data_IF_806876798563
#
_entry.id   IF_806876798563
#
_cell.length_a   1.000
_cell.length_b   1.000
_cell.length_c   1.000
_cell.angle_alpha   90.00
_cell.angle_beta   90.00
_cell.angle_gamma   90.00
#
_symmetry.space_group_name_H-M   'P 1'
#
loop_
_entity.id
_entity.type
_entity.pdbx_description
1 polymer ?
#
# COMPACT_ATOMS: atom_id res chain seq x y z
N UNK A 1 -3.88 31.42 -29.18
CA UNK A 1 -3.83 30.27 -29.36
C UNK A 1 -3.12 29.43 -28.57
N UNK A 2 -3.97 29.05 -27.39
CA UNK A 2 -3.33 28.31 -26.25
C UNK A 2 -2.33 27.04 -26.60
N UNK A 3 -1.03 27.16 -26.52
CA UNK A 3 -0.38 25.68 -26.45
C UNK A 3 0.01 25.02 -25.21
N UNK A 4 -1.61 24.02 -25.32
CA UNK A 4 -1.42 23.08 -24.34
C UNK A 4 -0.09 22.15 -24.13
N UNK A 5 0.75 22.47 -23.52
CA UNK A 5 2.07 21.68 -23.39
C UNK A 5 1.09 20.11 -22.28
N UNK A 6 1.29 19.35 -23.29
CA UNK A 6 0.73 17.73 -22.67
C UNK A 6 1.80 17.86 -21.57
N UNK A 7 1.32 17.65 -20.33
CA UNK A 7 1.55 17.49 -19.07
C UNK A 7 2.44 15.70 -19.27
N UNK A 8 3.65 15.60 -19.10
CA UNK A 8 4.11 14.10 -19.96
C UNK A 8 3.52 12.94 -18.53
N UNK A 9 2.20 12.41 -18.91
CA UNK A 9 1.90 11.65 -18.08
C UNK A 9 2.98 10.03 -18.07
N UNK A 10 3.71 10.43 -17.52
CA UNK A 10 4.56 9.28 -16.93
C UNK A 10 4.12 8.79 -15.86
N UNK A 11 3.36 7.71 -15.89
CA UNK A 11 2.97 6.51 -14.85
C UNK A 11 3.85 6.90 -13.48
N UNK A 12 2.93 7.62 -12.53
CA UNK A 12 3.60 8.18 -11.08
C UNK A 12 3.76 6.46 -10.10
N UNK A 13 5.26 6.23 -9.75
CA UNK A 13 5.20 4.84 -9.41
C UNK A 13 5.67 5.35 -7.83
N UNK A 14 5.19 4.53 -6.80
CA UNK A 14 4.85 4.64 -5.81
C UNK A 14 5.92 5.63 -4.72
N UNK A 15 7.44 5.10 -5.03
CA UNK A 15 8.67 5.30 -4.61
C UNK A 15 8.82 7.14 -4.20
N UNK A 16 8.81 7.43 -5.62
CA UNK A 16 9.16 8.45 -5.35
C UNK A 16 8.37 9.73 -4.35
N UNK A 17 6.29 9.08 -3.95
CA UNK A 17 5.39 10.31 -3.59
C UNK A 17 6.05 9.54 -2.58
N UNK A 18 6.20 8.00 -1.58
CA UNK A 18 6.27 7.81 -0.48
C UNK A 18 7.73 8.38 0.36
N UNK A 19 8.94 8.82 -0.48
CA UNK A 19 9.86 9.88 -0.81
C UNK A 19 9.72 10.74 0.01
N UNK A 20 8.73 11.81 -0.89
CA UNK A 20 7.96 13.39 -0.84
C UNK A 20 7.40 13.22 0.28
N UNK A 21 6.90 12.50 0.81
CA UNK A 21 5.85 12.42 2.04
C UNK A 21 7.12 11.88 3.59
N UNK A 22 8.17 10.78 3.49
CA UNK A 22 8.99 11.41 4.32
C UNK A 22 9.78 12.30 4.53
N UNK A 23 9.90 13.33 3.72
CA UNK A 23 10.43 14.96 3.53
C UNK A 23 10.02 15.71 4.79
N UNK A 24 9.03 15.49 5.59
CA UNK A 24 8.00 15.94 6.26
C UNK A 24 8.51 16.06 7.69
N UNK A 25 8.19 16.74 8.69
CA UNK A 25 8.58 16.72 9.81
C UNK A 25 7.52 15.50 10.57
N UNK A 26 6.26 15.73 10.17
CA UNK A 26 5.22 14.48 10.44
C UNK A 26 4.48 13.43 9.22
N UNK A 27 4.81 12.35 9.49
CA UNK A 27 4.76 11.82 8.58
C UNK A 27 3.11 10.41 9.05
N UNK A 28 2.40 10.74 8.05
CA UNK A 28 1.03 9.59 8.14
C UNK A 28 0.64 9.21 7.32
N UNK A 29 0.73 7.76 6.93
CA UNK A 29 0.36 6.73 6.67
C UNK A 29 -1.04 6.16 6.65
N UNK A 30 -2.20 5.72 5.91
CA UNK A 30 -3.59 5.47 5.86
C UNK A 30 -3.22 4.43 4.73
N UNK A 31 -3.25 3.23 4.66
CA UNK A 31 -3.11 2.13 3.62
C UNK A 31 -3.79 1.11 3.25
N UNK A 32 -4.58 0.68 2.19
CA UNK A 32 -5.55 -0.12 2.21
C UNK A 32 -4.64 -0.87 1.18
N UNK A 33 -4.18 -2.28 1.02
CA UNK A 33 -3.43 -2.66 0.11
C UNK A 33 -4.15 -4.40 0.08
N UNK A 34 -3.68 -5.29 -0.44
CA UNK A 34 -3.46 -7.25 -0.52
C UNK A 34 -2.60 -7.43 0.16
N UNK A 35 -1.47 -7.05 -0.16
CA UNK A 35 -0.30 -7.49 0.17
C UNK A 35 0.97 -6.88 0.98
N UNK A 36 0.62 -5.36 0.99
CA UNK A 36 1.99 -4.72 1.89
C UNK A 36 3.34 -4.62 0.48
N UNK A 37 3.90 -5.21 -0.34
CA UNK A 37 4.64 -5.82 -0.93
C UNK A 37 5.19 -4.27 -1.22
N UNK A 38 4.79 -3.43 -2.30
CA UNK A 38 5.51 -2.49 -3.02
C UNK A 38 5.39 -1.70 -1.76
N UNK A 39 4.98 -1.49 -0.47
CA UNK A 39 5.27 0.22 0.12
C UNK A 39 6.36 -0.98 0.90
N UNK A 40 6.63 -1.55 1.66
CA UNK A 40 7.51 -2.38 2.33
C UNK A 40 9.08 -2.19 1.57
N UNK A 41 8.96 -2.17 0.49
CA UNK A 41 10.35 -1.93 -0.09
C UNK A 41 10.77 0.00 -0.02
N UNK A 42 9.62 0.48 0.06
CA UNK A 42 9.63 2.04 0.13
C UNK A 42 9.98 2.77 1.11
N UNK A 43 9.05 1.93 2.09
CA UNK A 43 9.61 2.17 4.14
C UNK A 43 11.12 1.83 4.09
N UNK A 44 11.76 0.77 3.70
CA UNK A 44 12.75 0.88 3.88
C UNK A 44 13.57 1.52 3.16
N UNK A 45 13.10 1.67 1.95
CA UNK A 45 14.41 2.80 1.15
C UNK A 45 13.98 4.20 1.91
N UNK A 46 13.28 4.67 2.81
CA UNK A 46 12.83 5.71 3.44
C UNK A 46 13.77 5.54 5.29
N UNK A 47 14.15 4.23 5.65
CA UNK A 47 14.74 3.96 6.51
C UNK A 47 15.91 3.99 6.18
N UNK A 48 16.79 3.53 5.41
CA UNK A 48 18.01 3.81 5.19
C UNK A 48 18.77 5.11 4.96
N UNK A 49 17.33 6.20 4.24
CA UNK A 49 17.76 7.81 4.27
C UNK A 49 17.91 8.07 5.57
N UNK A 50 17.16 8.33 6.70
CA UNK A 50 17.06 8.51 7.69
C UNK A 50 18.06 7.91 8.59
N UNK A 51 18.86 6.56 8.78
CA UNK A 51 19.92 6.15 9.19
C UNK A 51 21.63 6.78 8.77
N UNK A 52 20.94 7.25 7.12
CA UNK A 52 22.13 8.17 6.55
C UNK A 52 22.24 9.76 7.27
N UNK A 53 21.48 10.20 7.83
CA UNK A 53 20.82 11.36 8.41
C UNK A 53 20.48 12.22 7.20
N UNK A 54 19.78 11.86 5.85
CA UNK A 54 19.09 12.37 4.78
C UNK A 54 18.17 13.20 5.04
N UNK A 55 17.08 12.50 5.51
CA UNK A 55 16.09 12.92 6.33
C UNK A 55 16.13 12.56 7.81
N UNK A 56 15.04 13.18 8.45
CA UNK A 56 15.11 13.50 10.28
C UNK A 56 13.38 13.69 10.09
N UNK A 57 12.29 12.60 9.89
CA UNK A 57 11.24 12.83 10.44
C UNK A 57 10.87 12.89 11.90
N UNK A 58 9.93 13.60 12.93
CA UNK A 58 9.97 13.73 14.14
C UNK A 58 9.06 12.70 14.50
N UNK A 59 8.14 12.47 13.93
CA UNK A 59 6.78 11.37 13.87
C UNK A 59 6.56 10.65 12.69
N UNK A 60 6.44 9.39 12.98
CA UNK A 60 6.18 8.14 11.79
C UNK A 60 5.13 7.83 12.43
N UNK A 61 3.48 7.86 11.12
CA UNK A 61 2.35 7.00 11.76
C UNK A 61 1.88 6.71 10.83
N UNK A 62 1.60 5.00 11.09
CA UNK A 62 1.03 4.38 9.73
C UNK A 62 -0.09 3.54 10.37
N UNK A 63 -1.07 3.47 9.62
CA UNK A 63 -2.44 2.51 10.00
C UNK A 63 -2.34 1.71 8.34
N UNK A 64 -2.55 0.68 8.78
CA UNK A 64 -2.86 -0.36 7.56
C UNK A 64 -3.65 -1.73 7.47
N UNK A 65 -4.84 -1.07 6.99
CA UNK A 65 -5.47 -2.23 6.51
C UNK A 65 -5.40 -3.05 5.68
N UNK A 66 -5.01 -4.24 5.35
CA UNK A 66 -4.84 -5.45 5.09
C UNK A 66 -6.50 -6.68 4.88
N UNK A 67 -6.41 -7.18 3.78
CA UNK A 67 -7.65 -8.45 3.80
C UNK A 67 -7.44 -9.46 4.91
N UNK A 68 -8.32 -10.02 5.60
CA UNK A 68 -8.53 -10.91 6.94
C UNK A 68 -8.74 -12.21 6.22
N UNK A 69 -7.55 -13.25 6.44
CA UNK A 69 -7.40 -14.51 6.06
C UNK A 69 -8.97 -15.21 5.69
N UNK A 70 -10.08 -15.01 5.98
CA UNK A 70 -11.22 -15.40 5.09
C UNK A 70 -11.70 -14.35 4.17
N UNK A 71 -11.33 -13.37 3.46
CA UNK A 71 -11.55 -12.14 2.63
C UNK A 71 -10.35 -13.14 1.73
N UNK A 72 -9.19 -13.35 2.41
CA UNK A 72 -8.02 -13.66 1.11
C UNK A 72 -8.43 -15.20 0.19
N UNK A 73 -9.37 -16.23 0.97
CA UNK A 73 -9.88 -17.09 1.04
C UNK A 73 -11.33 -17.02 -0.38
N UNK A 74 -11.74 -15.55 -0.01
CA UNK A 74 -13.05 -15.55 -1.75
C UNK A 74 -12.22 -15.29 -2.34
N UNK A 75 -10.81 -14.85 -2.61
CA UNK A 75 -10.14 -13.74 -3.89
C UNK A 75 -10.81 -14.86 -4.89
N UNK A 76 -11.43 -14.31 -6.33
CA UNK A 76 -11.53 -14.90 -7.28
C UNK A 76 -10.42 -15.07 -7.69
N UNK A 77 -9.27 -14.63 -7.41
CA UNK A 77 -7.17 -14.69 -7.72
C UNK A 77 -6.68 -14.88 -6.59
N UNK A 78 -5.16 -15.22 -7.01
CA UNK A 78 -4.95 -15.78 -7.91
C UNK A 78 -5.42 -16.71 -8.55
N UNK A 79 -5.57 -17.49 -9.30
CA UNK A 79 -6.36 -18.62 -10.01
C UNK A 79 -5.59 -19.36 -11.37
N UNK A 80 -4.76 -20.52 -11.11
CA UNK A 80 -4.49 -21.40 -12.61
C UNK A 80 -5.11 -21.67 -13.38
N UNK A 81 -4.37 -21.74 -14.26
CA UNK A 81 -5.10 -22.28 -15.78
C UNK A 81 -5.51 -23.93 -15.20
N UNK A 82 -4.58 -24.56 -14.69
CA UNK A 82 -5.29 -26.20 -13.83
C UNK A 82 -5.56 -25.10 -12.27
N UNK A 83 -6.80 -25.88 -11.98
CA UNK A 83 -7.58 -25.57 -10.46
C UNK A 83 -7.03 -26.48 -9.32
N UNK A 84 -6.25 -27.37 -9.54
CA UNK A 84 -5.03 -27.53 -8.75
C UNK A 84 -3.88 -27.17 -8.21
N UNK A 85 -3.92 -26.14 -8.63
CA UNK A 85 -2.78 -25.17 -8.32
C UNK A 85 -3.51 -24.21 -7.42
N UNK A 86 -4.84 -23.98 -7.34
CA UNK A 86 -5.63 -22.56 -6.73
C UNK A 86 -4.93 -22.49 -5.46
N UNK A 87 -5.24 -23.58 -4.65
CA UNK A 87 -4.85 -23.48 -2.68
C UNK A 87 -3.15 -22.93 -3.20
N UNK A 88 -2.23 -23.82 -4.07
CA UNK A 88 -0.88 -23.21 -3.35
C UNK A 88 -0.49 -21.59 -4.18
N UNK A 89 -1.37 -21.21 -4.69
CA UNK A 89 -1.07 -20.01 -5.67
C UNK A 89 -2.31 -19.39 -4.14
N UNK A 90 -3.13 -19.39 -3.78
CA UNK A 90 -3.58 -18.58 -2.37
C UNK A 90 -2.71 -18.38 -1.64
N UNK A 91 -1.99 -19.92 -1.03
CA UNK A 91 -1.36 -20.23 0.11
C UNK A 91 0.09 -19.27 0.21
N UNK A 92 0.63 -18.94 -1.26
CA UNK A 92 1.82 -18.26 -1.53
C UNK A 92 1.17 -16.49 -1.41
N UNK A 93 0.28 -16.27 -1.98
CA UNK A 93 -0.45 -14.97 -1.77
C UNK A 93 -0.52 -14.15 -0.32
N UNK A 94 -1.20 -15.64 0.45
CA UNK A 94 -1.19 -15.35 2.01
C UNK A 94 0.74 -14.98 2.47
N UNK A 95 0.95 -15.61 2.18
CA UNK A 95 2.74 -15.51 2.43
C UNK A 95 3.33 -14.50 2.55
N UNK A 96 2.89 -13.77 0.84
CA UNK A 96 3.52 -12.71 0.56
C UNK A 96 2.97 -11.81 1.77
N UNK A 97 1.48 -11.51 1.55
CA UNK A 97 0.97 -10.60 2.49
C UNK A 97 1.78 -10.53 4.31
N UNK A 98 1.70 -11.86 4.90
CA UNK A 98 2.18 -11.90 6.19
C UNK A 98 3.62 -11.33 6.17
N UNK A 99 4.69 -11.87 5.00
CA UNK A 99 6.29 -11.44 5.48
C UNK A 99 6.51 -9.98 5.04
N UNK A 100 5.56 -9.12 4.40
CA UNK A 100 5.55 -8.17 4.00
C UNK A 100 5.54 -7.15 5.02
N UNK A 101 3.84 -7.29 5.84
CA UNK A 101 3.35 -7.56 7.18
C UNK A 101 4.52 -7.02 8.18
N UNK A 102 5.36 -8.18 8.06
CA UNK A 102 6.41 -8.43 9.48
C UNK A 102 7.49 -7.98 9.23
N UNK A 103 7.79 -7.97 8.00
CA UNK A 103 8.90 -6.77 7.59
C UNK A 103 8.47 -5.33 8.15
N UNK A 104 7.13 -4.44 7.52
CA UNK A 104 6.69 -3.61 7.60
C UNK A 104 7.12 -2.90 9.14
N UNK A 105 6.46 -3.95 10.02
CA UNK A 105 6.75 -4.15 11.65
C UNK A 105 8.13 -3.82 12.56
N UNK A 106 8.50 -4.85 11.68
CA UNK A 106 10.28 -5.32 12.11
C UNK A 106 11.11 -3.65 12.10
N UNK A 107 11.23 -3.14 10.31
CA UNK A 107 11.63 -1.85 9.83
C UNK A 107 11.41 -0.77 10.84
N UNK A 108 9.97 -0.32 11.05
CA UNK A 108 9.55 0.46 12.29
C UNK A 108 9.74 0.30 13.22
N UNK A 109 9.91 -0.56 14.05
CA UNK A 109 10.39 -1.21 15.06
C UNK A 109 11.47 -1.14 15.56
N UNK A 110 12.10 -0.65 14.39
CA UNK A 110 13.76 -0.44 14.45
C UNK A 110 13.99 0.78 14.26
N UNK A 111 12.98 1.50 13.61
CA UNK A 111 13.71 3.48 13.77
C UNK A 111 13.43 3.72 15.04
N UNK A 112 12.27 2.77 15.92
CA UNK A 112 11.91 3.51 17.24
C UNK A 112 12.77 3.13 17.77
N UNK A 113 13.36 2.06 18.43
CA UNK A 113 14.16 1.10 19.34
C UNK A 113 15.26 1.87 19.00
N UNK A 114 16.08 2.57 18.10
CA UNK A 114 17.56 2.88 18.16
C UNK A 114 17.51 4.61 18.04
N UNK A 115 15.88 4.94 18.55
CA UNK A 115 15.98 6.64 18.67
C UNK A 115 16.20 7.18 16.99
N UNK A 116 16.29 6.72 16.26
CA UNK A 116 16.56 7.70 14.96
C UNK A 116 15.11 8.32 14.59
N UNK A 117 14.30 7.72 14.93
CA UNK A 117 13.12 9.08 15.07
C UNK A 117 12.26 8.86 16.46
N UNK A 118 11.76 10.16 16.48
CA UNK A 118 11.15 10.44 18.25
C UNK A 118 10.22 9.60 18.23
N UNK A 119 9.33 9.82 17.65
CA UNK A 119 8.01 8.83 18.02
C UNK A 119 7.53 8.04 16.59
N UNK A 120 7.27 6.49 16.86
CA UNK A 120 7.17 6.02 15.90
C UNK A 120 5.67 5.28 16.69
N UNK A 121 4.83 5.67 15.56
CA UNK A 121 3.21 4.63 15.89
C UNK A 121 3.02 3.72 14.91
N UNK A 122 2.61 2.34 14.87
CA UNK A 122 2.04 1.53 14.01
C UNK A 122 0.82 0.28 14.19
N UNK A 123 0.34 0.60 13.21
CA UNK A 123 -0.63 -0.47 13.61
C UNK A 123 -1.78 -1.03 12.35
N UNK A 124 -1.72 -2.27 12.30
CA UNK A 124 -1.79 -3.21 11.25
C UNK A 124 -3.58 -4.15 11.80
N UNK A 125 -4.54 -3.58 11.21
CA UNK A 125 -6.03 -4.00 11.63
C UNK A 125 -6.50 -5.34 9.66
N UNK A 126 -7.22 -6.48 10.24
CA UNK A 126 -7.68 -6.71 9.26
C UNK A 126 -9.30 -6.35 8.65
N UNK A 127 -9.59 -6.90 7.59
CA UNK A 127 -10.80 -6.14 7.21
C UNK A 127 -11.49 -7.63 6.23
N UNK A 128 -12.11 -7.79 6.28
CA UNK A 128 -13.14 -8.66 5.39
C UNK A 128 -14.07 -8.19 4.25
N UNK A 129 -13.27 -7.41 3.36
CA UNK A 129 -13.52 -6.75 2.34
C UNK A 129 -12.03 -7.37 1.46
N UNK A 130 -12.65 -7.92 0.49
CA UNK A 130 -12.02 -8.27 -1.00
C UNK A 130 -11.13 -6.95 -2.12
N UNK A 131 -9.86 -6.36 -1.75
CA UNK A 131 -9.23 -5.55 -2.47
C UNK A 131 -9.22 -5.45 -3.40
N UNK A 132 -10.13 -4.75 -4.37
CA UNK A 132 -10.44 -4.37 -5.43
C UNK A 132 -9.29 -3.09 -5.52
N UNK A 133 -8.89 -2.39 -4.96
CA UNK A 133 -7.65 -1.06 -5.22
C UNK A 133 -6.91 -1.06 -3.71
N UNK A 134 -5.67 -0.49 -4.15
CA UNK A 134 -4.64 0.10 -3.32
C UNK A 134 -5.05 1.54 -3.06
N UNK A 135 -4.81 1.83 -1.69
CA UNK A 135 -4.82 3.34 -1.27
C UNK A 135 -4.28 3.74 -0.46
N UNK A 136 -3.49 4.45 -0.93
CA UNK A 136 -2.38 5.89 -0.11
C UNK A 136 -2.90 7.08 0.52
N UNK A 137 -3.15 7.15 1.81
CA UNK A 137 -3.72 8.64 1.96
C UNK A 137 -1.76 8.79 2.94
N UNK A 138 -1.61 9.92 2.07
CA UNK A 138 -0.39 10.77 2.60
C UNK A 138 -0.69 11.91 3.06
N UNK A 139 0.01 11.83 4.41
CA UNK A 139 0.06 13.36 5.44
C UNK A 139 -1.61 13.49 5.28
N UNK A 140 -2.40 13.30 5.17
CA UNK A 140 -3.77 13.80 5.41
C UNK A 140 -4.15 14.69 3.68
N UNK A 141 -2.94 15.19 3.32
CA UNK A 141 -3.08 15.80 1.97
C UNK A 141 -3.30 15.46 0.14
N UNK A 142 -3.13 13.85 0.46
CA UNK A 142 -2.99 13.61 -0.88
C UNK A 142 -3.43 11.94 -0.78
N UNK A 143 -3.90 11.42 -1.89
CA UNK A 143 -4.41 9.91 -2.17
C UNK A 143 -3.38 9.76 -3.29
N UNK A 144 -3.28 8.32 -3.43
CA UNK A 144 -2.85 7.59 -4.32
C UNK A 144 -3.33 6.39 -4.35
N UNK A 145 -4.38 6.27 -5.62
CA UNK A 145 -5.33 5.21 -5.94
C UNK A 145 -5.03 4.29 -7.22
N UNK A 146 -4.82 3.07 -6.83
CA UNK A 146 -5.09 2.24 -8.13
C UNK A 146 -5.50 1.12 -8.04
N UNK A 147 -6.26 0.17 -8.97
CA UNK A 147 -6.90 -0.74 -9.15
C UNK A 147 -6.03 -2.20 -9.06
N UNK A 148 -6.69 -2.90 -8.29
CA UNK A 148 -6.13 -4.41 -8.85
C UNK A 148 -6.33 -4.93 -10.18
N UNK A 149 -5.67 -4.42 -11.19
CA UNK A 149 -6.27 -4.92 -12.88
C UNK A 149 -5.79 -6.62 -12.92
N UNK A 150 -6.49 -7.40 -13.17
CA UNK A 150 -6.37 -8.48 -13.50
C UNK A 150 -5.33 -9.14 -14.42
N UNK A 151 -4.64 -9.92 -14.48
CA UNK A 151 -3.70 -10.53 -16.27
C UNK A 151 -3.31 -11.76 -15.90
N UNK A 152 -3.39 -12.44 -17.00
CA UNK A 152 -2.55 -13.63 -17.23
C UNK A 152 -0.97 -13.32 -16.88
N UNK A 153 -0.27 -14.26 -15.99
CA UNK A 153 1.07 -13.87 -15.63
C UNK A 153 1.77 -15.36 -15.42
N UNK A 154 3.23 -15.51 -15.43
CA UNK A 154 3.40 -16.24 -15.03
C UNK A 154 3.70 -16.13 -13.36
N UNK A 155 3.39 -17.19 -12.02
CA UNK A 155 3.79 -17.22 -10.65
C UNK A 155 4.79 -18.26 -10.78
N UNK A 156 6.08 -18.09 -9.65
CA UNK A 156 6.34 -19.02 -9.14
C UNK A 156 6.11 -19.32 -7.74
N UNK A 157 5.65 -20.39 -7.51
CA UNK A 157 5.09 -20.86 -6.46
C UNK A 157 6.62 -21.54 -5.51
N UNK A 158 6.29 -21.21 -3.85
CA UNK A 158 7.13 -21.66 -3.47
C UNK A 158 8.29 -23.25 -3.07
N UNK A 159 7.81 -23.99 -3.94
CA UNK A 159 8.40 -24.62 -4.71
C UNK A 159 9.10 -24.75 -5.41
N UNK A 160 8.97 -23.35 -5.98
CA UNK A 160 10.34 -22.98 -7.30
C UNK A 160 9.18 -23.57 -8.60
N UNK A 161 8.16 -24.06 -8.96
CA UNK A 161 7.32 -24.38 -9.98
C UNK A 161 7.05 -23.18 -10.48
N UNK A 162 6.88 -22.57 -12.06
CA UNK A 162 6.25 -22.06 -12.60
C UNK A 162 5.42 -22.44 -13.40
N UNK A 163 3.80 -21.22 -12.66
CA UNK A 163 2.40 -21.65 -13.08
C UNK A 163 1.59 -20.38 -13.72
N UNK A 164 1.24 -20.74 -14.87
CA UNK A 164 0.32 -19.49 -15.58
C UNK A 164 -0.84 -19.00 -14.78
N UNK A 165 -1.12 -18.07 -14.51
CA UNK A 165 -2.28 -18.07 -13.39
C UNK A 165 -2.91 -16.67 -13.66
N UNK A 166 -4.47 -16.69 -13.49
CA UNK A 166 -5.07 -15.12 -13.92
C UNK A 166 -4.79 -14.37 -12.27
N UNK A 167 -3.97 -13.47 -11.97
CA UNK A 167 -3.40 -12.72 -11.05
C UNK A 167 -3.40 -11.03 -10.94
N UNK A 168 -3.17 -10.46 -10.27
CA UNK A 168 -3.15 -8.75 -10.17
C UNK A 168 -1.63 -8.03 -9.97
N UNK A 169 -1.60 -7.39 -10.94
CA UNK A 169 -0.44 -6.46 -11.08
C UNK A 169 -0.38 -6.16 -9.14
N UNK A 170 0.45 -6.53 -8.43
CA UNK A 170 1.50 -5.94 -7.13
C UNK A 170 2.20 -4.52 -7.78
N UNK A 171 3.68 -5.03 -8.33
CA UNK A 171 4.66 -3.88 -8.29
C UNK A 171 4.40 -3.65 -9.78
N UNK A 172 4.73 -2.14 -10.08
CA UNK A 172 4.52 -1.49 -11.18
C UNK A 172 2.79 -1.42 -11.65
N UNK A 173 2.03 -1.24 -10.83
CA UNK A 173 0.79 -0.69 -10.79
C UNK A 173 0.74 0.76 -11.11
N UNK A 174 0.08 1.16 -12.01
CA UNK A 174 -0.23 2.49 -12.15
C UNK A 174 -1.25 2.89 -11.15
N UNK A 175 -1.04 4.29 -10.45
CA UNK A 175 -1.45 4.87 -9.51
C UNK A 175 -1.82 5.79 -9.99
N UNK A 176 -2.57 6.52 -9.44
CA UNK A 176 -3.11 7.95 -9.96
C UNK A 176 -3.12 8.71 -8.56
N UNK A 177 -2.22 10.22 -8.35
CA UNK A 177 -2.45 11.14 -7.29
C UNK A 177 -3.57 12.25 -7.58
N UNK A 178 -4.11 11.95 -6.37
CA UNK A 178 -5.29 13.48 -6.22
C UNK A 178 -4.39 13.96 -4.87
N UNK A 179 -4.39 15.38 -5.18
CA UNK A 179 -3.96 16.64 -4.05
C UNK A 179 -5.32 17.08 -3.81
N UNK A 180 -5.07 17.84 -2.59
CA UNK A 180 -5.89 19.10 -1.86
C UNK A 180 -4.86 20.60 -2.83
N UNK A 181 -5.99 21.46 -3.82
CA UNK A 181 -5.88 21.79 -4.43
C UNK A 181 -6.13 23.29 -3.32
N UNK A 182 -6.35 23.49 -1.95
CA UNK A 182 -6.84 24.55 -1.48
C UNK A 182 -8.30 25.10 -1.72
N UNK A 183 -9.03 24.50 -2.79
CA UNK A 183 -10.33 24.10 -3.07
C UNK A 183 -10.96 22.98 -2.73
N UNK A 184 -12.24 23.49 -1.50
CA UNK A 184 -12.47 22.05 -1.04
C UNK A 184 -13.50 21.28 -2.13
N UNK A 185 -14.25 22.47 -3.11
CA UNK A 185 -14.93 21.31 -3.97
C UNK A 185 -14.12 21.00 -5.38
N UNK A 186 -12.80 21.48 -5.40
CA UNK A 186 -12.36 21.02 -6.36
C UNK A 186 -12.37 19.13 -6.16
N UNK A 187 -12.26 18.20 -7.66
CA UNK A 187 -11.91 16.71 -7.54
C UNK A 187 -11.33 16.17 -7.10
N UNK A 188 -9.81 17.29 -7.00
CA UNK A 188 -8.79 16.24 -5.83
C UNK A 188 -8.95 16.49 -4.65
N UNK A 189 -9.54 17.59 -4.08
CA UNK A 189 -9.94 18.07 -2.55
C UNK A 189 -11.13 16.76 -2.06
N UNK A 190 -12.28 16.64 -3.17
CA UNK A 190 -13.47 15.72 -2.89
C UNK A 190 -13.15 14.46 -2.59
N UNK A 191 -11.90 14.05 -3.83
CA UNK A 191 -11.77 12.45 -3.61
C UNK A 191 -10.37 12.56 -2.51
N UNK A 192 -9.88 12.75 -2.02
CA UNK A 192 -8.77 13.14 -0.94
C UNK A 192 -9.82 12.82 0.54
N UNK A 193 -11.13 13.81 0.38
CA UNK A 193 -11.79 13.71 1.54
C UNK A 193 -12.56 12.62 1.50
N UNK A 194 -12.98 12.16 0.11
CA UNK A 194 -14.06 11.00 -0.16
C UNK A 194 -13.68 9.91 0.85
N UNK A 195 -11.52 9.38 0.06
CA UNK A 195 -11.18 8.12 0.65
C UNK A 195 -10.50 8.25 1.34
N UNK A 196 -10.00 9.17 2.15
CA UNK A 196 -9.81 9.54 3.67
C UNK A 196 -10.95 9.09 4.71
N UNK A 197 -12.50 9.44 4.67
CA UNK A 197 -13.65 9.01 5.07
C UNK A 197 -13.99 7.90 4.96
N UNK A 198 -13.70 7.64 3.85
CA UNK A 198 -13.43 5.71 3.30
C UNK A 198 -12.60 5.20 4.33
N UNK A 199 -11.50 5.51 4.56
CA UNK A 199 -10.68 4.95 5.09
C UNK A 199 -10.96 4.75 6.80
N UNK A 200 -11.04 6.04 7.30
CA UNK A 200 -11.46 5.86 8.84
C UNK A 200 -12.95 5.20 8.93
N UNK A 201 -14.21 4.66 7.97
CA UNK A 201 -15.46 4.22 7.86
C UNK A 201 -14.78 2.83 8.15
N UNK A 202 -13.99 2.45 7.78
CA UNK A 202 -13.54 0.86 7.31
C UNK A 202 -12.61 0.56 8.60
N UNK A 203 -11.38 1.77 9.12
CA UNK A 203 -10.76 1.49 9.73
C UNK A 203 -11.81 1.72 11.58
N UNK A 204 -12.53 2.29 11.31
CA UNK A 204 -13.19 2.42 12.77
C UNK A 204 -14.65 1.14 13.00
N UNK A 205 -15.10 0.71 11.92
CA UNK A 205 -16.61 -0.03 11.63
C UNK A 205 -16.13 -1.04 11.50
N UNK A 206 -15.68 -1.44 10.36
CA UNK A 206 -15.44 -2.84 9.69
C UNK A 206 -14.03 -4.00 10.03
N UNK A 207 -13.08 -3.00 10.81
CA UNK A 207 -11.41 -3.88 11.26
C UNK A 207 -11.29 -4.29 12.41
N UNK A 208 -10.65 -5.40 12.82
CA UNK A 208 -10.05 -5.86 13.88
C UNK A 208 -8.81 -5.65 14.18
N UNK A 209 -8.04 -5.43 15.05
CA UNK A 209 -6.73 -5.72 15.56
C UNK A 209 -6.18 -7.29 15.04
N UNK A 210 -5.14 -7.31 14.61
CA UNK A 210 -4.39 -8.58 14.16
C UNK A 210 -4.00 -8.83 15.76
N UNK A 211 -4.82 -9.99 16.05
CA UNK A 211 -4.63 -10.80 17.46
C UNK A 211 -3.30 -11.80 17.02
#
# INVERSE_FOLDING_TARGET
MTDTAGRSRHPMTLGPLIAEAFERSEVTLDIYTLTSESVDIHIHAQAERIRANIIEPRRIALRMLLPSPAAMELLPHPRGRDAGYDALLKDRLRGIAERHAASLRRVLGELRTEKLVPSVEYEFRHVTLTPAFKLYVLNGDEVLHGAYIPVERPVVLDTGEEVVAVDVLGLGATLTRHVRDGRPDSPGSVFVDTMTDWFEGVWTLLSEESR
#
